data_IF_349619636989
#
_entry.id   IF_349619636989
#
_cell.length_a   1.000
_cell.length_b   1.000
_cell.length_c   1.000
_cell.angle_alpha   90.00
_cell.angle_beta   90.00
_cell.angle_gamma   90.00
#
_symmetry.space_group_name_H-M   'P 1'
#
loop_
_entity.id
_entity.type
_entity.pdbx_description
1 polymer ?
#
# COMPACT_ATOMS: atom_id res chain seq x y z
N UNK A 1 13.13 42.28 24.63
CA UNK A 1 12.53 42.73 23.69
C UNK A 1 11.61 41.52 23.28
N UNK A 2 10.07 41.56 23.47
CA UNK A 2 9.43 40.74 23.48
C UNK A 2 8.57 40.61 21.91
N UNK A 3 9.04 39.86 21.02
CA UNK A 3 8.14 40.40 19.65
C UNK A 3 6.42 39.26 19.88
N UNK A 4 5.71 39.80 20.04
CA UNK A 4 4.41 39.68 19.77
C UNK A 4 3.90 38.74 18.52
N UNK A 5 3.30 37.49 17.83
CA UNK A 5 2.88 37.11 16.61
C UNK A 5 1.37 37.05 17.23
N UNK A 6 0.84 37.65 16.41
CA UNK A 6 -0.58 37.55 15.96
C UNK A 6 -1.18 36.96 14.89
N UNK A 7 -2.08 35.73 15.41
CA UNK A 7 -2.25 34.62 14.50
C UNK A 7 -3.99 35.26 13.90
N UNK A 8 -3.88 35.52 12.82
CA UNK A 8 -5.53 35.84 11.96
C UNK A 8 -6.09 34.74 11.89
N UNK A 9 -6.83 34.13 12.55
CA UNK A 9 -7.89 32.64 12.07
C UNK A 9 -8.88 33.20 11.50
N UNK A 10 -8.75 32.89 9.75
CA UNK A 10 -9.37 32.84 8.83
C UNK A 10 -10.36 31.48 8.64
N UNK A 11 -11.90 31.92 9.16
CA UNK A 11 -12.70 30.93 9.31
C UNK A 11 -13.38 31.04 8.06
N UNK A 12 -12.88 29.69 7.34
CA UNK A 12 -13.70 29.47 5.91
C UNK A 12 -15.08 28.72 6.21
N UNK A 13 -16.07 29.49 5.66
CA UNK A 13 -17.30 28.88 5.45
C UNK A 13 -16.83 27.86 4.65
N UNK A 14 -18.10 26.60 5.21
CA UNK A 14 -18.85 25.20 4.26
C UNK A 14 -19.58 25.44 4.73
N UNK A 15 -20.20 25.95 2.54
CA UNK A 15 -21.25 25.66 2.21
C UNK A 15 -21.75 23.97 2.18
N UNK A 16 -22.99 24.11 2.79
CA UNK A 16 -23.99 22.77 3.28
C UNK A 16 -24.84 22.90 1.90
N UNK A 17 -24.56 22.51 0.53
CA UNK A 17 -25.65 22.02 0.07
C UNK A 17 -25.30 21.04 -0.86
N UNK A 18 -26.56 20.76 -0.58
CA UNK A 18 -27.22 19.44 -1.58
C UNK A 18 -26.88 17.44 -1.28
N UNK A 19 -27.45 17.51 -0.57
CA UNK A 19 -27.51 16.11 -0.65
C UNK A 19 -28.47 15.87 -1.03
N UNK A 20 -28.59 15.32 -2.41
CA UNK A 20 -29.97 14.42 -3.15
C UNK A 20 -29.72 12.64 -2.61
N UNK A 21 -30.69 12.05 -1.63
CA UNK A 21 -30.60 11.01 -1.94
C UNK A 21 -30.68 10.22 -2.99
N UNK A 22 -29.73 9.55 -3.45
CA UNK A 22 -29.53 8.31 -4.56
C UNK A 22 -30.32 7.09 -3.90
N UNK A 23 -31.62 6.98 -4.47
CA UNK A 23 -32.86 6.16 -4.70
C UNK A 23 -31.92 4.56 -4.79
N UNK A 24 -32.15 3.85 -3.82
CA UNK A 24 -31.41 2.46 -3.76
C UNK A 24 -32.48 1.69 -4.17
N UNK A 25 -32.45 0.83 -5.65
CA UNK A 25 -32.69 -0.09 -5.93
C UNK A 25 -32.41 -1.19 -5.77
N UNK A 26 -33.85 -1.87 -4.90
CA UNK A 26 -33.57 -3.21 -3.90
C UNK A 26 -33.15 -4.08 -4.82
N UNK A 27 -32.59 -4.87 -5.96
CA UNK A 27 -32.83 -6.08 -6.81
C UNK A 27 -32.31 -6.47 -5.82
N UNK A 28 -33.64 -7.80 -4.97
CA UNK A 28 -34.10 -9.17 -4.66
C UNK A 28 -33.34 -10.08 -5.88
N UNK A 29 -32.33 -10.45 -5.50
CA UNK A 29 -31.93 -11.51 -6.21
C UNK A 29 -32.03 -12.94 -4.92
N UNK A 30 -33.57 -13.60 -5.27
CA UNK A 30 -33.55 -14.35 -4.70
C UNK A 30 -32.68 -15.98 -5.66
N UNK A 31 -32.25 -16.47 -4.70
CA UNK A 31 -31.55 -17.42 -4.66
C UNK A 31 -32.17 -18.33 -4.20
N UNK A 32 -32.60 -19.61 -4.69
CA UNK A 32 -33.05 -20.71 -4.23
C UNK A 32 -32.23 -21.59 -3.17
N UNK A 33 -32.46 -21.83 -1.73
CA UNK A 33 -32.28 -22.84 -1.17
C UNK A 33 -32.52 -24.16 -1.73
N UNK A 34 -31.13 -24.97 -2.23
CA UNK A 34 -31.69 -26.80 -2.20
C UNK A 34 -30.88 -27.48 -0.67
N UNK A 35 -32.04 -28.08 0.37
CA UNK A 35 -31.67 -28.55 1.29
C UNK A 35 -32.00 -29.93 0.78
N UNK A 36 -31.07 -30.55 0.09
CA UNK A 36 -31.41 -32.28 -0.01
C UNK A 36 -29.67 -32.91 0.08
N UNK A 37 -29.26 -33.28 0.73
CA UNK A 37 -27.83 -34.28 1.03
C UNK A 37 -27.57 -34.71 2.13
N UNK A 38 -28.64 -35.03 3.05
CA UNK A 38 -28.35 -36.62 3.00
C UNK A 38 -27.24 -36.91 4.33
N UNK A 39 -27.99 -37.57 5.64
CA UNK A 39 -27.73 -38.16 6.68
C UNK A 39 -26.67 -39.10 5.73
N UNK A 40 -25.58 -39.15 7.16
CA UNK A 40 -24.87 -40.30 7.25
C UNK A 40 -24.46 -40.28 8.95
N UNK A 41 -25.62 -41.29 9.85
CA UNK A 41 -25.51 -41.66 10.92
C UNK A 41 -24.44 -42.88 11.33
N UNK A 42 -23.87 -42.63 11.32
CA UNK A 42 -23.20 -43.75 12.18
C UNK A 42 -22.41 -43.36 13.45
N UNK A 43 -23.15 -44.12 14.77
CA UNK A 43 -22.97 -44.39 16.26
C UNK A 43 -22.01 -44.46 16.66
N UNK A 44 -21.28 -44.54 18.01
CA UNK A 44 -20.57 -45.68 18.28
C UNK A 44 -18.91 -45.44 18.05
N UNK A 45 -18.84 -44.47 19.36
CA UNK A 45 -17.13 -45.55 19.79
C UNK A 45 -17.26 -44.54 21.21
N UNK A 46 -17.53 -45.65 22.13
CA UNK A 46 -16.72 -45.14 23.17
C UNK A 46 -16.90 -43.95 24.07
N UNK A 47 -17.55 -44.08 25.50
CA UNK A 47 -17.12 -43.36 26.71
C UNK A 47 -15.44 -43.40 27.46
N UNK A 48 -14.51 -42.43 27.22
CA UNK A 48 -13.67 -42.41 27.94
C UNK A 48 -13.39 -40.96 28.95
N UNK A 49 -14.00 -41.36 30.38
CA UNK A 49 -13.59 -41.08 31.33
C UNK A 49 -12.59 -38.92 31.51
N UNK A 50 -13.56 -37.70 32.10
CA UNK A 50 -13.04 -37.02 32.60
C UNK A 50 -11.34 -37.51 33.52
N UNK A 51 -10.71 -37.01 32.68
CA UNK A 51 -9.26 -36.37 33.45
C UNK A 51 -8.88 -34.85 32.93
N UNK A 52 -9.74 -34.35 33.97
CA UNK A 52 -9.45 -32.53 34.07
C UNK A 52 -8.10 -32.61 34.36
N UNK A 53 -7.45 -32.62 33.18
CA UNK A 53 -5.82 -31.73 32.97
C UNK A 53 -6.05 -30.81 33.19
N UNK A 54 -5.58 -29.94 33.81
CA UNK A 54 -5.56 -28.50 34.12
C UNK A 54 -4.58 -28.18 33.05
N UNK A 55 -4.53 -28.05 31.73
CA UNK A 55 -3.33 -27.52 31.23
C UNK A 55 -3.10 -26.37 31.62
N UNK A 56 -1.95 -26.14 32.25
CA UNK A 56 -1.09 -24.75 32.53
C UNK A 56 -1.03 -24.29 31.00
N UNK A 57 -1.92 -23.15 30.54
CA UNK A 57 -1.34 -22.74 29.43
C UNK A 57 -0.16 -21.58 29.80
N UNK A 58 0.63 -22.26 30.02
CA UNK A 58 1.86 -21.79 29.40
C UNK A 58 1.84 -20.43 28.21
N UNK A 59 1.86 -19.11 28.94
CA UNK A 59 1.82 -18.30 28.56
C UNK A 59 3.32 -18.15 27.81
N UNK A 60 3.51 -18.30 26.09
CA UNK A 60 4.90 -18.11 25.78
C UNK A 60 4.94 -16.77 25.77
N UNK A 61 6.66 -16.27 26.25
CA UNK A 61 6.97 -15.50 26.65
C UNK A 61 6.63 -14.40 25.24
N UNK A 62 6.33 -12.75 25.58
CA UNK A 62 6.38 -11.78 24.18
C UNK A 62 7.93 -11.84 23.98
N UNK A 63 7.84 -11.54 22.70
CA UNK A 63 8.96 -11.30 21.91
C UNK A 63 9.31 -9.92 20.98
N UNK A 64 10.56 -9.46 21.05
CA UNK A 64 10.45 -8.63 20.35
C UNK A 64 11.89 -9.00 19.01
N UNK A 65 11.80 -8.93 17.84
CA UNK A 65 12.82 -9.45 16.96
C UNK A 65 13.17 -7.42 15.78
N UNK A 66 13.98 -7.17 15.85
CA UNK A 66 14.69 -6.30 15.35
C UNK A 66 16.16 -6.56 13.80
N UNK A 67 15.30 -6.55 12.41
CA UNK A 67 16.03 -6.78 11.51
C UNK A 67 16.33 -5.29 10.93
N UNK A 68 18.24 -5.11 10.45
CA UNK A 68 18.83 -4.32 9.55
C UNK A 68 19.15 -4.73 8.53
N UNK A 69 19.31 -4.06 7.26
CA UNK A 69 19.78 -4.21 6.08
C UNK A 69 20.89 -3.28 6.02
N UNK A 70 21.74 -3.29 6.01
CA UNK A 70 23.23 -2.98 5.58
C UNK A 70 23.85 -2.44 4.15
N UNK A 71 23.82 -1.52 3.92
CA UNK A 71 24.41 -1.38 2.36
C UNK A 71 25.83 -1.38 2.64
N UNK A 72 26.74 -1.99 1.25
CA UNK A 72 28.19 -2.04 1.13
C UNK A 72 28.71 -1.41 1.99
N UNK A 73 28.72 0.00 1.67
CA UNK A 73 29.38 1.10 2.95
C UNK A 73 29.21 1.22 4.51
N UNK A 74 28.63 -0.18 4.65
CA UNK A 74 27.84 -0.55 6.01
C UNK A 74 27.14 0.77 7.13
N UNK A 75 26.43 1.79 5.88
CA UNK A 75 25.08 2.20 6.02
C UNK A 75 24.08 1.57 6.55
N UNK A 76 23.12 1.63 7.33
CA UNK A 76 21.68 1.08 7.89
C UNK A 76 20.62 1.37 6.30
N UNK A 77 20.44 0.63 5.55
CA UNK A 77 19.11 1.37 4.75
C UNK A 77 18.18 0.90 4.84
N UNK A 78 17.63 0.04 5.94
CA UNK A 78 16.29 -0.42 6.13
C UNK A 78 16.46 -0.71 7.62
N UNK A 79 15.22 -0.53 8.61
CA UNK A 79 15.23 -1.67 9.43
C UNK A 79 13.91 -2.11 9.37
N UNK A 80 13.70 -3.16 10.42
CA UNK A 80 12.12 -3.87 10.76
C UNK A 80 12.31 -4.32 11.59
N UNK A 81 11.00 -4.08 12.38
CA UNK A 81 10.25 -4.35 14.19
C UNK A 81 9.69 -5.11 13.88
N UNK A 82 9.55 -6.95 14.33
CA UNK A 82 8.35 -7.31 14.47
C UNK A 82 8.23 -7.91 16.06
N UNK A 83 6.96 -7.21 16.57
CA UNK A 83 6.62 -7.85 18.07
C UNK A 83 5.59 -8.99 18.28
N UNK A 84 6.09 -9.86 18.50
CA UNK A 84 5.50 -10.89 18.98
C UNK A 84 4.57 -11.08 20.18
N UNK A 85 3.14 -10.95 20.16
CA UNK A 85 2.30 -10.77 21.66
C UNK A 85 1.61 -11.99 21.73
N UNK A 86 2.06 -12.29 22.96
CA UNK A 86 1.20 -13.31 24.03
C UNK A 86 -0.10 -12.95 23.95
N UNK A 87 -1.36 -14.17 23.61
CA UNK A 87 -2.65 -14.05 23.92
C UNK A 87 -2.94 -14.27 24.39
N UNK A 88 -2.97 -15.51 24.99
CA UNK A 88 -3.35 -16.53 25.31
C UNK A 88 -4.63 -16.39 26.69
N UNK A 89 -5.68 -16.22 27.04
CA UNK A 89 -6.36 -16.01 28.02
C UNK A 89 -6.45 -14.43 28.51
N UNK A 90 -6.72 -13.81 27.10
CA UNK A 90 -7.05 -12.91 27.41
C UNK A 90 -8.22 -12.35 26.86
N UNK A 91 -8.96 -11.70 27.47
CA UNK A 91 -10.48 -10.81 26.41
C UNK A 91 -10.15 -10.10 24.77
N UNK A 92 -11.11 -10.16 24.06
CA UNK A 92 -10.78 -9.10 22.85
C UNK A 92 -10.51 -7.89 23.25
N UNK A 93 -10.97 -7.16 24.40
CA UNK A 93 -10.70 -5.58 24.43
C UNK A 93 -8.82 -5.66 25.05
N UNK A 94 -8.50 -6.73 25.93
CA UNK A 94 -6.92 -6.81 26.20
C UNK A 94 -5.86 -7.27 24.70
N UNK A 95 -6.27 -7.95 24.29
CA UNK A 95 -5.93 -8.07 22.83
C UNK A 95 -5.47 -6.83 21.85
N UNK A 96 -6.81 -6.46 21.89
CA UNK A 96 -6.65 -4.82 21.05
C UNK A 96 -6.22 -3.75 21.88
N UNK A 97 -6.06 -3.85 22.91
CA UNK A 97 -4.90 -2.90 24.07
C UNK A 97 -3.40 -3.23 23.64
N UNK A 98 -3.01 -4.63 24.18
CA UNK A 98 -1.75 -4.95 23.43
C UNK A 98 -1.55 -5.01 22.64
N UNK A 99 -2.19 -4.83 20.94
CA UNK A 99 -1.97 -4.29 19.77
C UNK A 99 -1.63 -3.09 19.67
N UNK A 100 -2.59 -2.58 20.25
CA UNK A 100 -2.43 -0.75 20.11
C UNK A 100 -0.86 -0.74 20.86
N UNK A 101 -0.74 -0.86 21.92
CA UNK A 101 0.65 -0.37 22.47
C UNK A 101 1.82 -1.00 21.69
N UNK A 102 1.80 -2.18 21.00
CA UNK A 102 2.56 -2.34 20.06
C UNK A 102 2.86 -1.53 19.22
N UNK A 103 1.87 -1.27 18.23
CA UNK A 103 1.91 0.14 17.07
C UNK A 103 3.00 1.01 17.95
N UNK A 104 2.50 1.55 18.74
CA UNK A 104 3.03 2.98 19.52
C UNK A 104 4.41 3.02 19.83
N UNK A 105 4.90 1.18 20.30
CA UNK A 105 6.04 0.75 20.19
C UNK A 105 6.78 1.27 19.27
N UNK A 106 6.55 0.08 18.21
CA UNK A 106 7.03 0.22 16.79
C UNK A 106 7.29 1.54 16.37
N UNK A 107 6.32 2.55 16.93
CA UNK A 107 6.32 3.92 16.01
C UNK A 107 7.54 4.82 16.76
N UNK A 108 7.19 4.96 17.92
CA UNK A 108 8.13 5.16 18.85
C UNK A 108 9.70 4.81 18.01
N UNK A 109 9.98 3.83 18.43
CA UNK A 109 11.14 3.33 17.89
C UNK A 109 11.86 3.40 16.63
N UNK A 110 10.95 3.76 15.81
CA UNK A 110 11.21 4.21 14.54
C UNK A 110 11.39 5.45 14.45
N UNK A 111 10.58 6.57 15.16
CA UNK A 111 10.61 8.06 15.77
C UNK A 111 12.02 8.26 15.88
N UNK A 112 12.69 7.53 17.50
CA UNK A 112 13.87 7.62 17.41
C UNK A 112 15.18 7.58 16.86
N UNK A 113 14.75 6.26 16.48
CA UNK A 113 16.23 5.38 14.98
C UNK A 113 16.11 6.83 14.00
N UNK A 114 15.07 7.67 13.39
CA UNK A 114 14.99 8.28 12.43
C UNK A 114 15.43 9.91 12.62
N UNK A 115 15.37 10.13 14.18
CA UNK A 115 15.29 11.49 14.92
C UNK A 115 17.54 11.54 15.23
N UNK A 116 17.80 10.30 15.27
CA UNK A 116 19.49 9.83 15.49
C UNK A 116 19.83 9.85 14.07
N UNK A 117 19.35 9.71 13.36
CA UNK A 117 20.06 9.36 11.89
C UNK A 117 21.06 11.25 11.76
N UNK A 118 22.20 11.10 11.14
CA UNK A 118 22.64 12.53 11.15
C UNK A 118 21.56 13.11 9.87
N UNK A 119 21.43 14.33 9.94
CA UNK A 119 20.84 15.01 8.73
C UNK A 119 21.35 14.62 7.52
N UNK A 120 20.96 14.07 6.59
CA UNK A 120 21.61 13.16 5.34
C UNK A 120 22.59 14.27 5.03
N UNK A 121 24.15 13.88 5.29
CA UNK A 121 24.87 14.48 4.07
C UNK A 121 24.60 14.03 3.00
N UNK A 122 23.69 14.91 2.19
CA UNK A 122 23.67 14.34 0.73
C UNK A 122 25.09 14.16 -0.27
N UNK A 123 25.35 13.38 0.25
CA UNK A 123 26.44 12.43 -0.74
C UNK A 123 26.07 12.36 -1.98
N UNK A 124 26.20 13.20 -3.08
CA UNK A 124 25.96 13.44 -4.15
C UNK A 124 26.41 12.37 -5.27
N UNK A 125 25.78 11.11 -5.10
CA UNK A 125 25.87 10.54 -6.46
C UNK A 125 24.43 11.02 -7.18
N UNK A 126 25.57 11.89 -8.12
CA UNK A 126 24.90 12.77 -9.22
C UNK A 126 23.83 11.70 -10.01
N UNK A 127 22.49 11.39 -9.76
CA UNK A 127 21.58 10.92 -10.25
C UNK A 127 21.14 12.67 -10.25
N UNK A 128 21.12 13.25 -11.39
CA UNK A 128 20.38 14.10 -11.61
C UNK A 128 18.67 13.84 -12.04
N UNK A 129 18.78 13.82 -10.78
CA UNK A 129 16.75 13.71 -10.58
C UNK A 129 15.96 14.88 -11.24
N UNK A 130 15.27 14.30 -12.76
CA UNK A 130 14.88 15.09 -13.74
C UNK A 130 13.91 16.13 -12.97
N UNK A 131 13.48 17.08 -12.88
CA UNK A 131 12.51 18.15 -12.83
C UNK A 131 11.22 17.92 -13.27
N UNK A 132 10.55 17.24 -12.40
CA UNK A 132 9.68 16.98 -13.14
C UNK A 132 8.51 18.24 -12.82
N UNK A 133 8.94 19.13 -14.22
CA UNK A 133 8.06 20.60 -14.21
C UNK A 133 6.25 20.55 -14.76
N UNK A 134 5.75 18.95 -14.30
CA UNK A 134 3.78 19.10 -15.15
C UNK A 134 4.16 19.24 -16.40
N UNK A 135 5.08 19.45 -17.50
CA UNK A 135 5.76 19.85 -18.73
C UNK A 135 5.49 18.08 -19.18
N UNK A 136 4.54 18.22 -20.54
CA UNK A 136 4.40 17.07 -20.91
C UNK A 136 5.56 16.49 -21.97
N UNK A 137 6.71 15.68 -21.50
CA UNK A 137 7.69 15.32 -22.12
C UNK A 137 7.92 13.86 -23.32
N UNK A 138 8.37 13.85 -24.56
CA UNK A 138 7.85 12.89 -25.38
C UNK A 138 8.49 11.39 -24.38
N UNK A 139 8.03 10.36 -24.63
CA UNK A 139 7.92 8.82 -23.65
C UNK A 139 7.82 7.34 -24.87
N UNK A 140 7.93 6.57 -24.63
CA UNK A 140 7.88 5.59 -24.91
C UNK A 140 7.56 4.54 -23.95
N UNK A 141 6.31 3.66 -24.04
CA UNK A 141 5.53 2.71 -23.21
C UNK A 141 6.40 1.37 -23.41
N UNK A 142 7.29 0.62 -22.98
CA UNK A 142 8.00 -0.10 -23.37
C UNK A 142 6.60 -1.61 -22.82
N UNK A 143 6.42 -1.87 -21.37
CA UNK A 143 6.31 -3.11 -20.55
C UNK A 143 5.63 -2.78 -19.77
N UNK A 144 4.49 -4.07 -19.72
CA UNK A 144 3.32 -4.04 -18.46
C UNK A 144 4.94 -5.07 -17.16
N UNK A 145 4.63 -4.38 -15.93
CA UNK A 145 5.38 -5.10 -14.92
C UNK A 145 4.04 -5.61 -13.91
N UNK A 146 4.60 -6.47 -12.97
CA UNK A 146 3.59 -6.46 -11.67
C UNK A 146 4.50 -6.83 -10.20
N UNK A 147 4.07 -6.14 -9.10
CA UNK A 147 4.74 -6.06 -8.01
C UNK A 147 4.30 -7.16 -7.06
N UNK A 148 5.10 -7.16 -6.32
CA UNK A 148 5.07 -8.64 -5.06
C UNK A 148 3.57 -8.24 -4.68
N UNK A 149 3.03 -7.05 -4.41
CA UNK A 149 1.66 -6.72 -3.67
C UNK A 149 0.51 -6.66 -5.02
N UNK A 150 0.81 -7.40 -6.14
CA UNK A 150 -0.18 -7.74 -7.07
C UNK A 150 -0.53 -6.51 -7.49
N UNK A 151 0.31 -4.77 -7.55
CA UNK A 151 -0.36 -4.15 -8.20
C UNK A 151 0.87 -3.99 -9.61
N UNK A 152 0.17 -3.61 -10.53
CA UNK A 152 0.14 -3.81 -11.80
C UNK A 152 1.08 -1.90 -11.94
N UNK A 153 2.14 -2.14 -12.77
CA UNK A 153 2.58 -0.78 -13.64
C UNK A 153 3.23 -0.67 -14.75
N UNK A 154 3.35 0.44 -15.44
CA UNK A 154 4.02 0.70 -16.79
C UNK A 154 5.26 0.74 -16.55
N UNK A 155 6.17 0.29 -17.28
CA UNK A 155 7.33 0.76 -17.55
C UNK A 155 7.43 2.19 -18.92
N UNK A 156 8.01 3.43 -18.54
CA UNK A 156 7.63 4.30 -19.49
C UNK A 156 9.15 5.18 -19.47
N UNK A 157 9.63 4.99 -20.75
CA UNK A 157 10.90 5.45 -21.30
C UNK A 157 10.62 6.90 -21.59
N UNK A 158 11.51 7.33 -20.94
CA UNK A 158 12.03 8.91 -21.30
C UNK A 158 13.43 9.51 -21.36
N UNK A 159 13.01 9.49 -22.64
CA UNK A 159 15.11 9.58 -23.31
C UNK A 159 15.66 8.32 -23.09
N UNK A 160 16.52 8.80 -21.12
CA UNK A 160 17.73 7.89 -21.27
C UNK A 160 17.05 7.48 -19.72
N UNK A 161 16.42 8.14 -19.29
CA UNK A 161 15.46 7.64 -18.37
C UNK A 161 13.71 6.68 -18.32
N UNK A 162 14.08 6.12 -16.81
CA UNK A 162 12.73 5.24 -16.70
C UNK A 162 11.69 5.79 -15.76
N UNK A 163 10.48 6.02 -15.91
CA UNK A 163 9.73 6.02 -15.65
C UNK A 163 8.57 4.75 -14.90
N UNK A 164 8.07 5.03 -13.54
CA UNK A 164 6.94 3.64 -13.60
C UNK A 164 5.37 4.55 -13.75
N UNK A 165 4.69 4.25 -14.34
CA UNK A 165 3.20 4.28 -13.94
C UNK A 165 2.14 3.36 -13.26
N UNK A 166 2.30 3.23 -12.27
CA UNK A 166 1.48 2.38 -11.65
C UNK A 166 -0.52 2.87 -11.54
N UNK A 167 -0.84 1.67 -11.36
CA UNK A 167 -2.09 1.52 -10.89
C UNK A 167 -3.04 0.07 -10.75
N UNK A 168 -3.92 0.30 -10.97
CA UNK A 168 -5.31 -1.20 -11.26
C UNK A 168 -5.52 -1.32 -12.50
N UNK A 169 -5.89 -2.46 -12.89
CA UNK A 169 -5.22 -2.82 -14.79
C UNK A 169 -6.57 -1.63 -15.20
N UNK A 170 -7.90 -1.44 -14.72
CA UNK A 170 -8.78 -0.61 -15.28
C UNK A 170 -8.31 0.72 -15.44
N UNK A 171 -7.81 1.66 -14.58
CA UNK A 171 -6.94 2.80 -14.40
C UNK A 171 -5.57 3.01 -15.45
N UNK A 172 -4.67 1.57 -15.61
CA UNK A 172 -3.92 1.55 -16.53
C UNK A 172 -4.74 1.67 -17.98
N UNK A 173 -5.92 0.98 -18.14
CA UNK A 173 -6.16 0.89 -19.65
C UNK A 173 -6.85 2.02 -19.79
N UNK A 174 -7.72 3.24 -19.00
CA UNK A 174 -7.81 4.39 -19.09
C UNK A 174 -6.64 5.43 -19.75
N UNK A 175 -5.55 5.58 -18.67
CA UNK A 175 -4.70 5.82 -19.31
C UNK A 175 -3.68 5.79 -20.14
N UNK A 176 -4.03 4.26 -20.99
CA UNK A 176 -3.81 3.78 -22.25
C UNK A 176 -4.50 4.46 -23.52
N UNK A 177 -5.91 4.23 -23.18
CA UNK A 177 -6.91 5.21 -23.97
C UNK A 177 -6.44 6.38 -24.35
N UNK A 178 -5.93 7.34 -22.97
CA UNK A 178 -6.04 8.66 -23.22
C UNK A 178 -4.56 8.86 -23.64
N UNK A 179 -3.44 7.92 -24.07
CA UNK A 179 -2.20 7.87 -24.99
C UNK A 179 -2.91 7.57 -26.70
N UNK A 180 -4.03 7.08 -27.11
CA UNK A 180 -4.28 6.42 -27.72
C UNK A 180 -4.32 5.27 -27.87
N UNK A 181 -4.15 4.15 -27.14
CA UNK A 181 -4.11 2.50 -27.33
C UNK A 181 -5.36 2.19 -26.38
N UNK A 182 -6.22 1.73 -27.42
CA UNK A 182 -7.38 1.12 -26.12
C UNK A 182 -6.56 -0.34 -26.47
N UNK A 183 -7.06 -0.80 -24.76
CA UNK A 183 -6.97 -2.32 -24.30
C UNK A 183 -7.78 -2.33 -23.54
N UNK A 184 -8.40 -3.83 -23.37
CA UNK A 184 -9.13 -4.85 -22.80
C UNK A 184 -8.43 -4.73 -21.11
N UNK A 185 -9.04 -4.59 -19.76
CA UNK A 185 -8.45 -4.97 -18.78
C UNK A 185 -7.63 -6.55 -18.62
N UNK A 186 -8.59 -7.13 -19.35
CA UNK A 186 -8.01 -8.67 -19.87
C UNK A 186 -6.70 -8.94 -19.89
N UNK A 187 -6.27 -8.12 -21.26
CA UNK A 187 -5.49 -7.83 -21.77
C UNK A 187 -3.79 -7.39 -21.06
N UNK A 188 -4.28 -6.55 -20.26
CA UNK A 188 -2.91 -6.41 -19.11
C UNK A 188 -2.43 -7.03 -18.35
N UNK A 189 -1.84 -8.02 -18.86
CA UNK A 189 -0.66 -9.19 -18.08
C UNK A 189 0.78 -8.67 -18.17
N UNK A 190 1.07 -9.22 -16.84
CA UNK A 190 2.88 -8.98 -16.90
C UNK A 190 3.62 -9.84 -17.91
N UNK A 191 4.30 -8.81 -18.70
CA UNK A 191 5.50 -8.76 -19.78
C UNK A 191 4.69 -8.73 -21.17
N UNK A 192 3.72 -7.66 -20.53
CA UNK A 192 3.01 -7.57 -22.33
C UNK A 192 4.02 -5.91 -22.40
N UNK A 193 4.47 -6.32 -23.83
CA UNK A 193 5.06 -5.49 -24.66
C UNK A 193 4.07 -4.48 -25.47
N UNK A 194 4.35 -2.70 -25.31
CA UNK A 194 3.46 -1.97 -25.70
C UNK A 194 4.48 -1.08 -26.95
N UNK A 195 5.50 -1.04 -26.67
CA UNK A 195 6.62 -0.30 -27.53
C UNK A 195 6.21 0.93 -28.57
N UNK A 196 5.28 1.39 -27.83
CA UNK A 196 4.74 2.61 -28.48
C UNK A 196 4.91 4.23 -27.83
N UNK A 197 4.75 4.76 -28.66
CA UNK A 197 5.40 6.45 -28.02
C UNK A 197 4.17 6.99 -28.32
N UNK A 198 4.13 7.75 -27.10
CA UNK A 198 3.71 8.64 -26.16
C UNK A 198 4.19 10.21 -25.88
N UNK A 199 3.01 10.95 -25.21
CA UNK A 199 3.95 12.16 -24.41
C UNK A 199 3.45 11.57 -22.50
N UNK A 200 4.18 11.84 -21.50
CA UNK A 200 4.11 11.81 -20.19
C UNK A 200 4.27 12.99 -19.58
N UNK A 201 3.29 12.93 -18.62
CA UNK A 201 3.77 14.38 -17.66
C UNK A 201 3.96 13.52 -16.34
N UNK A 202 5.09 13.56 -15.81
CA UNK A 202 6.20 13.19 -15.02
C UNK A 202 6.05 13.81 -13.86
N UNK A 203 6.01 13.53 -12.14
CA UNK A 203 6.28 14.01 -10.96
C UNK A 203 7.15 13.19 -9.94
N UNK A 204 8.02 14.09 -9.16
CA UNK A 204 8.85 12.99 -8.38
C UNK A 204 7.96 12.57 -7.57
N UNK A 205 8.23 11.48 -7.24
CA UNK A 205 7.58 10.48 -6.11
C UNK A 205 7.78 11.42 -4.74
N UNK A 206 7.32 11.21 -3.61
CA UNK A 206 7.05 11.39 -2.61
C UNK A 206 8.37 11.31 -1.44
N UNK A 207 8.66 10.02 -2.17
CA UNK A 207 10.05 9.95 -1.27
C UNK A 207 11.02 10.49 -2.01
N UNK A 208 11.39 10.86 -3.41
CA UNK A 208 11.99 11.70 -4.15
C UNK A 208 12.62 10.42 -4.97
N UNK A 209 12.43 9.32 -4.62
CA UNK A 209 13.10 8.30 -5.28
C UNK A 209 12.94 7.80 -7.23
N UNK A 210 11.67 7.84 -7.31
CA UNK A 210 11.10 7.43 -8.40
C UNK A 210 10.80 8.66 -9.09
N UNK A 211 10.68 8.67 -10.16
CA UNK A 211 9.88 9.54 -11.51
C UNK A 211 8.64 8.71 -11.48
N UNK A 212 7.48 9.04 -11.03
CA UNK A 212 6.15 8.87 -11.02
C UNK A 212 5.68 9.41 -12.40
N UNK A 213 4.71 8.41 -13.51
CA UNK A 213 4.03 8.86 -14.58
C UNK A 213 2.45 9.52 -13.41
N UNK A 214 1.86 10.52 -14.06
CA UNK A 214 0.70 11.19 -13.51
C UNK A 214 -0.22 10.96 -14.57
N UNK A 215 0.04 11.10 -16.30
CA UNK A 215 -0.54 11.10 -17.10
C UNK A 215 0.10 11.02 -18.52
N UNK A 216 -1.11 10.16 -19.26
CA UNK A 216 -0.34 9.97 -20.50
C UNK A 216 -1.08 10.90 -21.42
N UNK A 217 -0.74 11.20 -22.83
CA UNK A 217 -1.38 11.96 -23.70
C UNK A 217 -0.90 11.02 -25.02
N UNK A 218 -1.54 11.92 -26.12
CA UNK A 218 -1.07 11.29 -27.42
C UNK A 218 0.10 11.57 -27.90
N UNK A 219 0.79 10.32 -29.00
CA UNK A 219 2.40 10.81 -29.18
C UNK A 219 1.61 12.03 -30.31
N UNK A 220 1.88 13.50 -30.65
CA UNK A 220 1.66 14.49 -31.40
C UNK A 220 1.79 14.37 -32.84
#
# INVERSE_FOLDING_TARGET
MMTAIQKTLQEVEVDEEALQPLEVEDESLERDYDPASECITSDDFDTCSRLTTAAQLTVSPSRMCLKRSLSPDGGIDSVSIEIDLSIGGLSAQEIKARGLKALELETEITEEYLAGLPPAAKTKTQNSFAEGNGLAVPAKLVDIGKTNNNCHFINVKLGEKTARLFGSRKQLVIMLAKAGQDLTPEAISEGLRLDFACRAITRPSSDGKYLNVVELLPAA
#
